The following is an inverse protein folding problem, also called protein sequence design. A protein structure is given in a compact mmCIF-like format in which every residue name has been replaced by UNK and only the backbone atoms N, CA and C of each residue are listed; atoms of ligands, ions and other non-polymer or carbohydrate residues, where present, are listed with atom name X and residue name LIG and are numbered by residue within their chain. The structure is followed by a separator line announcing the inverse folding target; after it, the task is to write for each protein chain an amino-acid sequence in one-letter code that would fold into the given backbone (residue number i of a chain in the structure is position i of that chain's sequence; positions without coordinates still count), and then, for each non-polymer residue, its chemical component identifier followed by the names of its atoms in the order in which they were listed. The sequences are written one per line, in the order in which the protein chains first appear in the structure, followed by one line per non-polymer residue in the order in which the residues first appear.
data_IF_213624931859
#
_entry.id   IF_213624931859
#
_cell.length_a   1.000
_cell.length_b   1.000
_cell.length_c   1.000
_cell.angle_alpha   90.00
_cell.angle_beta   90.00
_cell.angle_gamma   90.00
#
_symmetry.space_group_name_H-M   'P 1'
#
loop_
_entity.id
_entity.type
_entity.pdbx_description
1 polymer ?
#
# COMPACT_ATOMS: atom_id res chain seq x y z
N UNK A 1 -4.77 7.52 6.83
CA UNK A 1 -4.31 6.28 6.66
C UNK A 1 -4.12 6.31 5.10
N UNK A 2 -3.05 5.40 5.12
CA UNK A 2 -2.63 4.74 3.40
C UNK A 2 -3.57 3.63 3.14
N UNK A 3 -3.79 3.26 2.12
CA UNK A 3 -4.72 2.10 1.29
C UNK A 3 -3.75 1.35 0.70
N UNK A 4 -3.13 -0.22 0.89
CA UNK A 4 -2.13 -0.75 0.07
C UNK A 4 -3.81 -1.52 -1.36
N UNK A 5 -3.38 -1.28 -2.46
CA UNK A 5 -4.67 -1.67 -3.94
C UNK A 5 -3.24 -1.85 -5.15
N UNK A 6 -4.15 -2.89 -5.72
CA UNK A 6 -3.44 -2.96 -7.08
C UNK A 6 -3.71 -1.86 -8.27
N UNK A 7 -2.72 -1.40 -9.40
CA UNK A 7 -2.78 -0.52 -9.95
C UNK A 7 -2.50 -0.72 -11.80
N UNK A 8 -2.85 -0.45 -12.67
CA UNK A 8 -2.72 -0.71 -13.78
C UNK A 8 -3.00 0.67 -14.57
N UNK A 9 -2.63 0.23 -15.96
CA UNK A 9 -2.92 1.52 -17.27
C UNK A 9 -3.90 1.10 -17.82
N UNK A 10 -5.27 2.03 -17.78
CA UNK A 10 -6.21 1.71 -19.25
C UNK A 10 -5.83 2.02 -20.28
N UNK A 11 -4.78 2.81 -20.91
CA UNK A 11 -4.51 2.88 -21.86
C UNK A 11 -4.24 1.72 -22.60
N UNK A 12 -3.62 0.46 -21.62
CA UNK A 12 -3.05 -0.65 -22.38
C UNK A 12 -4.16 -1.83 -22.05
N UNK A 13 -4.16 -1.92 -20.93
CA UNK A 13 -5.17 -3.27 -20.51
C UNK A 13 -6.26 -2.68 -20.25
N UNK A 14 -7.81 -3.59 -20.66
CA UNK A 14 -9.14 -4.21 -19.97
C UNK A 14 -9.21 -4.56 -18.52
N UNK A 15 -10.09 -3.95 -18.06
CA UNK A 15 -10.60 -4.38 -16.70
C UNK A 15 -10.60 -6.04 -16.59
N UNK A 16 -11.09 -6.75 -17.98
CA UNK A 16 -11.03 -8.31 -18.25
C UNK A 16 -9.54 -8.65 -17.98
N UNK A 17 -8.76 -8.19 -18.41
CA UNK A 17 -7.49 -8.79 -18.20
C UNK A 17 -6.36 -8.45 -16.92
N UNK A 18 -6.90 -8.36 -16.13
CA UNK A 18 -6.45 -7.36 -15.01
C UNK A 18 -6.95 -8.42 -13.77
N UNK A 19 -6.05 -8.57 -13.00
CA UNK A 19 -6.22 -9.71 -11.39
C UNK A 19 -7.68 -8.57 -10.43
N UNK A 20 -8.31 -9.11 -10.09
CA UNK A 20 -9.34 -8.60 -9.08
C UNK A 20 -9.17 -8.77 -8.19
N UNK A 21 -8.14 -9.53 -6.87
CA UNK A 21 -7.85 -9.62 -6.47
C UNK A 21 -6.23 -9.97 -5.59
N UNK A 22 -6.15 -9.76 -4.57
CA UNK A 22 -4.77 -10.35 -4.29
C UNK A 22 -4.40 -11.62 -4.75
N UNK A 23 -5.14 -12.59 -4.26
CA UNK A 23 -5.24 -13.65 -4.87
C UNK A 23 -5.06 -14.19 -5.96
N UNK A 24 -6.13 -13.40 -7.09
CA UNK A 24 -5.54 -13.61 -8.64
C UNK A 24 -4.24 -12.69 -8.79
N UNK A 25 -3.98 -12.11 -8.42
CA UNK A 25 -2.51 -10.59 -8.63
C UNK A 25 -1.28 -12.05 -8.33
N UNK A 26 -1.59 -13.29 -7.54
CA UNK A 26 -0.81 -14.02 -7.07
C UNK A 26 -0.50 -15.06 -8.05
N UNK A 27 -1.75 -15.56 -8.26
CA UNK A 27 -1.76 -16.69 -8.66
C UNK A 27 -2.29 -17.08 -10.66
N UNK A 28 -2.75 -15.87 -11.08
CA UNK A 28 -3.03 -15.44 -11.93
C UNK A 28 -1.74 -15.86 -13.38
N UNK A 29 -1.91 -16.69 -14.09
CA UNK A 29 -0.29 -17.64 -15.13
C UNK A 29 -0.55 -16.24 -16.09
N UNK A 30 -1.36 -15.61 -16.02
CA UNK A 30 -1.41 -14.68 -17.53
C UNK A 30 -0.56 -13.54 -17.06
N UNK A 31 -0.45 -13.09 -15.92
CA UNK A 31 0.34 -11.99 -15.39
C UNK A 31 2.22 -12.32 -15.45
N UNK A 32 2.49 -13.27 -15.34
CA UNK A 32 3.62 -14.09 -15.33
C UNK A 32 4.96 -12.86 -15.97
N UNK A 33 5.87 -12.53 -15.47
CA UNK A 33 6.62 -11.29 -15.29
C UNK A 33 6.03 -10.32 -15.84
N UNK A 34 4.93 -9.99 -15.62
CA UNK A 34 3.95 -8.79 -15.62
C UNK A 34 3.83 -7.51 -14.90
N UNK A 35 4.34 -8.15 -13.48
CA UNK A 35 3.39 -7.95 -12.33
C UNK A 35 4.81 -7.37 -11.31
N UNK A 36 4.27 -6.28 -10.50
CA UNK A 36 5.56 -5.76 -9.23
C UNK A 36 4.94 -5.37 -8.22
N UNK A 37 5.54 -5.27 -6.82
CA UNK A 37 5.64 -4.92 -5.58
C UNK A 37 7.08 -4.27 -4.90
N UNK A 38 6.24 -3.43 -3.72
CA UNK A 38 7.19 -2.94 -2.90
C UNK A 38 8.61 -4.31 -2.27
N UNK A 39 9.61 -3.62 -1.90
CA UNK A 39 10.20 -4.87 -1.10
C UNK A 39 10.14 -4.51 0.11
N UNK A 40 9.72 -5.51 0.83
CA UNK A 40 9.28 -5.53 2.31
C UNK A 40 10.48 -5.08 3.29
N UNK A 41 11.55 -5.29 3.00
CA UNK A 41 12.94 -5.09 3.77
C UNK A 41 13.20 -3.10 3.75
N UNK A 42 12.71 -2.87 2.97
CA UNK A 42 13.04 -1.41 2.35
C UNK A 42 11.95 -0.69 2.97
N UNK A 43 10.57 -0.96 2.69
CA UNK A 43 9.58 -0.52 2.83
C UNK A 43 8.49 -1.07 4.06
N UNK A 44 8.17 -0.02 4.79
CA UNK A 44 7.51 -0.51 5.58
C UNK A 44 5.60 -0.98 5.44
N UNK A 45 5.47 -0.26 4.61
CA UNK A 45 4.26 -0.15 4.13
C UNK A 45 3.91 -1.54 3.52
N UNK A 46 5.21 -1.87 2.64
CA UNK A 46 4.81 -3.69 2.02
C UNK A 46 4.87 -4.33 2.60
N UNK A 47 6.01 -3.99 3.57
CA UNK A 47 5.99 -5.00 5.34
C UNK A 47 4.89 -5.21 6.11
N UNK A 48 4.19 -4.36 6.07
CA UNK A 48 2.71 -4.48 6.54
C UNK A 48 1.79 -5.29 5.64
N UNK A 49 1.90 -5.74 4.18
CA UNK A 49 0.91 -6.04 3.27
C UNK A 49 1.43 -7.38 3.32
N UNK A 50 2.47 -7.53 3.24
CA UNK A 50 3.13 -9.20 3.42
C UNK A 50 2.95 -9.64 4.56
N UNK A 51 2.68 -8.78 6.18
CA UNK A 51 2.03 -9.38 6.92
C UNK A 51 1.00 -10.03 7.18
N UNK A 52 -0.07 -8.75 6.58
CA UNK A 52 -1.60 -9.18 6.57
C UNK A 52 -1.77 -10.64 5.25
N UNK A 53 -0.95 -10.19 4.61
CA UNK A 53 -1.19 -11.24 3.22
C UNK A 53 -0.80 -12.94 3.28
N UNK A 54 0.09 -13.06 4.07
CA UNK A 54 1.16 -13.96 5.18
C UNK A 54 -0.31 -14.41 6.07
N UNK A 55 -0.98 -13.83 6.90
CA UNK A 55 -1.93 -14.08 7.64
C UNK A 55 -3.37 -14.44 7.02
N UNK A 56 -3.62 -13.76 5.86
CA UNK A 56 -4.37 -14.14 4.80
C UNK A 56 -4.60 -15.66 4.30
N UNK A 57 -3.77 -15.60 3.52
CA UNK A 57 -3.12 -16.89 2.36
C UNK A 57 -1.89 -17.66 2.82
N UNK A 58 -1.27 -17.55 3.60
CA UNK A 58 -0.17 -18.53 3.72
C UNK A 58 1.25 -18.10 3.01
N UNK A 59 2.34 -18.46 3.45
CA UNK A 59 3.49 -17.77 2.93
C UNK A 59 3.35 -19.24 1.02
N UNK A 60 2.14 -19.82 0.69
CA UNK A 60 2.20 -19.82 -0.78
C UNK A 60 1.87 -19.13 -1.63
N UNK A 61 1.03 -17.97 -1.34
CA UNK A 61 1.08 -16.59 -1.82
C UNK A 61 2.00 -16.07 -2.12
N UNK A 62 3.11 -15.91 -1.59
CA UNK A 62 4.17 -15.53 -2.23
C UNK A 62 5.01 -16.61 -3.16
N UNK A 63 4.54 -17.88 -2.97
CA UNK A 63 5.57 -18.59 -3.85
C UNK A 63 5.13 -18.90 -5.22
N UNK A 64 3.33 -18.08 -5.36
CA UNK A 64 2.70 -18.23 -6.25
C UNK A 64 3.63 -16.88 -6.96
N UNK A 65 3.78 -15.48 -6.28
CA UNK A 65 4.18 -14.82 -6.91
C UNK A 65 5.59 -14.63 -7.46
N UNK A 66 6.45 -15.65 -6.74
CA UNK A 66 7.55 -16.04 -7.25
C UNK A 66 7.61 -16.86 -8.18
N UNK A 67 6.71 -18.26 -8.46
CA UNK A 67 6.64 -18.50 -9.73
C UNK A 67 6.09 -17.60 -10.52
N UNK A 68 5.20 -16.59 -10.72
CA UNK A 68 5.14 -15.43 -11.97
C UNK A 68 5.91 -14.46 -11.78
N UNK A 69 7.36 -14.62 -11.55
CA UNK A 69 8.28 -14.24 -11.67
C UNK A 69 8.14 -12.01 -11.17
N UNK A 70 7.36 -12.16 -9.94
CA UNK A 70 7.10 -10.78 -9.64
C UNK A 70 8.45 -10.27 -9.60
N UNK A 71 8.51 -8.67 -9.99
CA UNK A 71 9.50 -8.18 -9.56
C UNK A 71 9.49 -7.12 -8.25
N UNK A 72 10.21 -7.11 -7.77
CA UNK A 72 10.36 -6.51 -5.78
C UNK A 72 11.28 -5.10 -6.40
N UNK A 73 10.58 -3.89 -6.04
CA UNK A 73 10.88 -2.69 -6.87
C UNK A 73 10.47 -1.45 -5.77
N UNK A 74 10.96 -0.07 -5.96
CA UNK A 74 10.82 1.03 -5.47
C UNK A 74 9.26 1.22 -5.66
N UNK A 75 8.64 1.87 -5.12
CA UNK A 75 7.44 2.08 -5.65
C UNK A 75 7.17 2.92 -6.76
N UNK A 76 8.35 4.07 -7.17
CA UNK A 76 8.53 5.22 -7.98
C UNK A 76 8.97 4.09 -9.26
N UNK A 77 9.60 3.52 -9.05
CA UNK A 77 10.07 2.44 -10.48
C UNK A 77 9.34 1.42 -10.49
N UNK A 78 7.83 1.29 -9.93
CA UNK A 78 6.85 0.20 -10.49
C UNK A 78 6.08 0.77 -11.35
N UNK A 79 5.45 2.33 -10.90
CA UNK A 79 4.60 3.08 -11.21
C UNK A 79 5.36 3.53 -12.75
N UNK A 80 6.67 3.35 -12.80
CA UNK A 80 7.13 4.36 -14.06
C UNK A 80 7.15 2.86 -15.34
N UNK A 81 7.19 1.57 -14.67
CA UNK A 81 6.99 0.03 -15.69
C UNK A 81 5.83 0.50 -16.08
N UNK A 82 4.84 0.53 -14.81
CA UNK A 82 3.04 0.43 -15.42
C UNK A 82 2.86 1.44 -16.28
N UNK A 83 3.56 2.73 -16.51
CA UNK A 83 3.21 3.64 -17.09
C UNK A 83 3.55 3.46 -19.00
N UNK A 84 5.15 2.95 -18.81
CA UNK A 84 5.76 2.40 -19.75
C UNK A 84 4.82 1.10 -20.64
N UNK A 85 4.08 0.21 -19.70
CA UNK A 85 3.64 -0.96 -20.18
C UNK A 85 4.78 -2.35 -20.05
N UNK A 86 5.78 -2.38 -19.16
CA UNK A 86 6.37 -3.55 -18.58
C UNK A 86 6.01 -4.44 -17.78
N UNK A 87 5.22 -3.65 -16.88
CA UNK A 87 4.13 -3.94 -15.88
C UNK A 87 2.33 -3.72 -16.31
N UNK A 88 1.92 -4.83 -15.89
CA UNK A 88 0.19 -4.92 -16.21
C UNK A 88 -0.17 -4.69 -14.98
N UNK A 89 0.07 -4.90 -13.76
CA UNK A 89 -0.16 -4.65 -12.32
C UNK A 89 0.67 -4.50 -11.38
N UNK A 90 0.17 -3.92 -10.48
CA UNK A 90 1.36 -3.59 -9.78
C UNK A 90 0.94 -3.37 -8.28
N UNK A 91 1.47 -3.70 -7.46
CA UNK A 91 0.74 -3.53 -5.68
C UNK A 91 1.53 -2.50 -5.63
N UNK A 92 0.56 -1.25 -4.88
CA UNK A 92 0.82 -0.07 -4.40
C UNK A 92 0.38 0.82 -3.95
N UNK A 93 0.74 1.72 -3.00
CA UNK A 93 -0.22 2.64 -2.21
C UNK A 93 -1.09 3.49 -3.39
N UNK A 94 -2.22 3.49 -2.87
CA UNK A 94 -3.51 4.17 -3.57
C UNK A 94 -2.77 5.90 -3.92
N UNK A 95 -2.09 6.35 -2.60
CA UNK A 95 -2.17 7.80 -2.90
C UNK A 95 -0.90 8.24 -4.31
N UNK A 96 0.02 6.98 -4.22
CA UNK A 96 0.79 7.46 -5.42
C UNK A 96 0.20 7.55 -6.55
N UNK A 97 -0.63 6.62 -6.74
CA UNK A 97 -1.57 6.82 -8.29
C UNK A 97 -2.36 7.70 -8.35
N UNK A 98 -3.17 8.17 -7.08
CA UNK A 98 -4.00 8.78 -7.14
C UNK A 98 -3.14 10.36 -7.27
N UNK A 99 -2.15 10.83 -6.62
CA UNK A 99 -1.02 11.96 -7.08
C UNK A 99 -0.75 12.21 -8.59
N UNK A 100 0.03 10.58 -8.86
CA UNK A 100 0.39 10.95 -10.03
C UNK A 100 -0.84 11.37 -11.64
N UNK A 101 -1.84 10.78 -10.62
CA UNK A 101 -3.18 11.19 -11.82
C UNK A 101 -3.72 12.63 -11.82
N UNK A 102 -3.27 13.42 -10.42
CA UNK A 102 -3.51 14.38 -10.30
C UNK A 102 -2.88 15.82 -10.56
N UNK A 103 -1.67 15.23 -10.29
CA UNK A 103 -0.30 16.41 -10.02
C UNK A 103 0.34 16.29 -11.55
N UNK A 104 0.40 15.39 -12.54
CA UNK A 104 1.60 14.60 -13.66
C UNK A 104 0.34 14.43 -14.71
N UNK A 105 -0.68 13.78 -14.22
CA UNK A 105 -2.26 13.90 -15.76
C UNK A 105 -2.04 12.06 -16.16
N UNK A 106 -1.15 11.66 -15.07
CA UNK A 106 -1.08 10.06 -15.74
C UNK A 106 -2.55 9.67 -15.46
N UNK A 107 -2.40 8.87 -16.52
CA UNK A 107 -3.99 7.94 -17.36
C UNK A 107 -3.86 6.29 -15.87
N UNK A 108 -3.23 6.19 -15.05
CA UNK A 108 -2.99 5.07 -14.00
C UNK A 108 -4.07 5.07 -13.16
N UNK A 109 -5.02 4.04 -13.19
CA UNK A 109 -6.35 3.31 -12.36
C UNK A 109 -5.78 2.71 -10.97
N UNK A 110 -6.43 2.50 -10.35
CA UNK A 110 -6.70 2.07 -9.03
C UNK A 110 -7.68 0.86 -9.30
N UNK A 111 -7.07 -0.82 -8.91
CA UNK A 111 -7.98 -1.39 -8.63
C UNK A 111 -8.16 -1.75 -7.02
N UNK A 112 -9.26 -1.93 -6.89
CA UNK A 112 -9.67 -2.25 -5.19
C UNK A 112 -10.11 -3.51 -4.86
N UNK A 113 -9.52 -4.34 -4.49
CA UNK A 113 -9.20 -6.01 -4.82
C UNK A 113 -10.55 -6.21 -4.00
N UNK A 114 -11.32 -7.47 -4.57
CA UNK A 114 -12.49 -7.90 -4.06
C UNK A 114 -12.16 -8.77 -2.73
N UNK A 115 -11.23 -9.09 -2.71
CA UNK A 115 -10.69 -10.22 -1.43
C UNK A 115 -10.50 -8.94 -0.30
N UNK A 116 -10.17 -7.96 -0.31
CA UNK A 116 -10.46 -6.60 0.62
C UNK A 116 -9.15 -5.54 0.28
N UNK A 117 -9.25 -4.78 1.26
CA UNK A 117 -7.69 -4.08 1.32
C UNK A 117 -7.21 -3.77 2.28
N UNK A 118 -6.08 -3.01 2.59
CA UNK A 118 -4.94 -3.25 3.72
C UNK A 118 -4.88 -1.68 3.77
N UNK A 119 -5.23 -1.19 5.01
CA UNK A 119 -5.50 0.06 5.51
C UNK A 119 -3.62 0.01 6.46
N UNK A 120 -2.98 0.84 6.48
CA UNK A 120 -2.22 1.60 6.96
C UNK A 120 -1.98 2.56 7.62
N UNK A 121 -2.11 2.53 9.10
CA UNK A 121 -1.83 3.66 9.39
C UNK A 121 -0.48 4.72 9.13
N UNK A 122 -0.75 6.12 8.75
CA UNK A 122 0.06 7.07 9.28
C UNK A 122 0.35 7.07 10.67
N UNK A 123 1.73 7.63 10.90
CA UNK A 123 1.56 7.81 12.40
C UNK A 123 2.28 8.88 12.80
N UNK A 124 2.23 9.73 13.54
CA UNK A 124 3.09 11.06 14.10
C UNK A 124 3.54 10.88 15.63
N UNK A 125 4.77 10.88 15.53
CA UNK A 125 5.21 10.59 17.08
C UNK A 125 6.63 11.84 17.53
N UNK A 126 6.36 12.18 18.25
CA UNK A 126 7.12 13.23 19.39
C UNK A 126 8.23 12.49 19.31
N UNK A 127 9.56 13.05 18.70
CA UNK A 127 11.04 12.49 19.66
C UNK A 127 11.41 12.61 21.05
N UNK A 128 11.43 11.72 21.42
CA UNK A 128 11.83 11.77 23.35
C UNK A 128 13.05 12.89 23.13
N UNK A 129 12.85 13.55 24.42
CA UNK A 129 13.52 15.09 24.77
C UNK A 129 15.13 14.94 24.92
N UNK A 130 15.20 13.76 25.22
CA UNK A 130 16.83 13.41 25.48
C UNK A 130 17.32 12.67 24.40
N UNK A 131 16.77 12.88 22.99
CA UNK A 131 16.83 12.45 21.92
C UNK A 131 17.42 13.41 20.76
N UNK A 132 16.93 15.02 20.91
CA UNK A 132 16.36 15.62 20.53
C UNK A 132 17.31 17.18 21.15
N UNK A 133 18.37 17.71 20.76
CA UNK A 133 18.84 18.84 21.29
C UNK A 133 18.12 20.20 21.42
N UNK A 134 17.31 20.45 20.33
CA UNK A 134 16.33 21.44 19.85
C UNK A 134 14.72 21.32 20.57
N UNK A 135 14.30 20.59 20.69
CA UNK A 135 13.10 20.10 21.09
C UNK A 135 12.00 21.40 21.75
N UNK A 136 11.19 21.83 21.04
CA UNK A 136 9.52 22.21 21.35
C UNK A 136 8.80 21.64 21.81
N UNK A 137 8.20 20.75 23.07
CA UNK A 137 7.33 19.89 23.08
C UNK A 137 6.07 20.44 22.89
N UNK A 138 6.08 21.83 23.14
CA UNK A 138 4.47 22.46 23.35
C UNK A 138 4.24 22.60 21.57
N UNK A 139 5.03 22.83 20.42
CA UNK A 139 5.19 22.85 18.78
C UNK A 139 4.68 22.01 18.21
N UNK A 140 5.35 20.69 19.20
CA UNK A 140 4.75 18.94 18.43
C UNK A 140 3.77 18.52 18.83
N UNK A 141 3.01 19.50 20.35
CA UNK A 141 1.88 18.75 20.78
C UNK A 141 1.46 19.57 19.78
N UNK A 142 1.24 21.03 19.39
CA UNK A 142 0.04 21.94 18.48
C UNK A 142 -0.11 20.96 16.89
N UNK A 143 1.23 20.68 16.70
CA UNK A 143 1.23 19.86 14.83
C UNK A 143 0.37 18.74 15.53
N UNK A 144 0.67 18.01 16.61
CA UNK A 144 -0.31 16.49 16.43
C UNK A 144 -1.67 17.57 16.79
N UNK A 145 -1.81 18.08 17.33
CA UNK A 145 -3.24 18.03 17.71
C UNK A 145 -3.85 18.79 16.38
N UNK A 146 -3.17 19.64 15.66
CA UNK A 146 -3.78 20.02 14.53
C UNK A 146 -3.64 19.39 13.35
N UNK A 147 -2.98 17.95 13.28
CA UNK A 147 -2.95 16.94 12.55
C UNK A 147 -4.07 16.41 12.65
N UNK A 148 -4.35 15.93 13.94
CA UNK A 148 -5.61 15.25 14.75
C UNK A 148 -7.13 16.31 14.47
N UNK A 149 -7.07 17.04 14.32
CA UNK A 149 -8.52 18.29 14.13
C UNK A 149 -9.09 18.10 12.66
N UNK A 150 -10.32 18.28 12.77
CA UNK A 150 -10.89 18.45 11.40
C UNK A 150 -10.36 19.39 10.38
N UNK A 151 -9.51 20.28 10.55
CA UNK A 151 -9.14 21.08 9.65
C UNK A 151 -7.15 19.94 9.10
N UNK A 152 -6.57 19.38 9.66
CA UNK A 152 -5.14 18.85 9.58
C UNK A 152 -5.78 17.54 8.75
N UNK A 153 -7.32 16.90 8.97
CA UNK A 153 -7.75 15.68 8.23
C UNK A 153 -8.06 16.37 7.02
N UNK A 154 -8.52 17.42 6.27
CA UNK A 154 -8.96 17.77 5.33
C UNK A 154 -7.95 18.00 4.22
N UNK A 155 -6.25 18.03 4.83
CA UNK A 155 -5.03 18.67 4.34
C UNK A 155 -4.85 17.01 4.43
N UNK A 156 -4.94 16.11 5.20
CA UNK A 156 -4.38 15.12 5.06
C UNK A 156 -5.34 13.94 3.50
N UNK A 157 -6.28 14.50 3.47
CA UNK A 157 -7.08 13.78 2.01
C UNK A 157 -7.06 14.83 1.42
N UNK A 158 -6.48 16.04 1.37
CA UNK A 158 -5.90 16.81 0.10
C UNK A 158 -4.52 16.10 -0.02
N UNK A 159 -3.57 15.54 0.49
CA UNK A 159 -2.74 14.57 0.40
C UNK A 159 -2.86 13.08 -0.24
N UNK A 160 -4.17 13.05 -0.57
CA UNK A 160 -4.50 12.02 -0.92
C UNK A 160 -4.56 10.56 -0.18
N UNK A 161 -4.63 10.65 0.90
CA UNK A 161 -4.70 9.86 2.36
C UNK A 161 -6.16 10.29 2.91
N UNK A 162 -6.52 8.95 3.44
CA UNK A 162 -7.85 8.36 4.12
C UNK A 162 -7.88 9.42 5.22
N UNK A 163 -8.80 10.14 5.64
CA UNK A 163 -9.41 10.87 6.92
C UNK A 163 -9.10 9.23 8.45
N UNK A 164 -8.72 9.65 9.01
CA UNK A 164 -9.01 9.15 10.69
C UNK A 164 -10.18 9.38 11.44
N UNK A 165 -11.16 10.65 10.98
CA UNK A 165 -12.20 10.75 11.76
C UNK A 165 -13.11 9.50 11.42
N UNK A 166 -13.58 9.40 12.32
CA UNK A 166 -14.96 8.36 11.70
C UNK A 166 -16.23 9.31 11.52
N UNK A 167 -16.66 8.91 10.36
CA UNK A 167 -18.09 9.16 9.47
C UNK A 167 -17.68 10.45 8.93
N UNK A 168 -16.15 10.58 8.48
CA UNK A 168 -15.83 11.99 7.73
C UNK A 168 -16.13 11.18 6.31
N UNK A 169 -16.82 12.45 5.22
CA UNK A 169 -17.44 12.33 4.14
C UNK A 169 -16.08 13.14 3.19
N UNK A 170 -15.16 13.17 3.58
CA UNK A 170 -13.85 14.08 2.56
C UNK A 170 -13.27 12.78 2.28
N UNK A 171 -13.33 12.49 1.20
CA UNK A 171 -12.66 11.22 0.23
C UNK A 171 -11.57 11.97 -0.46
N UNK A 172 -10.36 11.56 -0.87
CA UNK A 172 -9.40 11.64 -1.60
C UNK A 172 -9.98 11.75 -2.96
N UNK A 173 -9.21 12.77 -3.54
CA UNK A 173 -9.22 12.99 -5.15
C UNK A 173 -9.36 11.33 -5.76
N UNK A 174 -10.70 11.00 -6.40
CA UNK A 174 -10.91 10.36 -7.44
C UNK A 174 -10.81 8.46 -6.87
N UNK A 175 -10.48 8.88 -5.57
CA UNK A 175 -10.77 7.50 -4.06
C UNK A 175 -12.03 7.20 -3.78
N UNK A 176 -12.53 5.73 -3.07
CA UNK A 176 -13.61 5.55 -2.33
C UNK A 176 -13.79 5.89 -1.17
N UNK A 177 -15.29 5.84 -1.01
CA UNK A 177 -15.24 6.23 0.53
C UNK A 177 -14.66 5.76 1.91
N UNK A 178 -13.80 6.48 2.90
CA UNK A 178 -13.06 5.84 3.55
C UNK A 178 -13.41 4.33 4.72
N UNK A 179 -15.67 4.78 4.69
CA UNK A 179 -16.04 4.23 5.54
C UNK A 179 -16.23 2.51 4.87
N UNK A 180 -16.21 2.66 3.50
CA UNK A 180 -16.09 1.25 2.70
C UNK A 180 -14.86 0.81 2.47
N UNK A 181 -14.28 1.34 2.74
CA UNK A 181 -12.62 0.32 2.59
C UNK A 181 -12.40 0.05 4.35
N UNK A 182 -13.00 0.91 5.29
CA UNK A 182 -13.11 0.17 6.76
C UNK A 182 -13.51 -1.00 6.77
N UNK A 183 -14.39 -1.36 6.04
CA UNK A 183 -15.73 -2.46 6.40
C UNK A 183 -15.12 -3.98 5.71
N UNK A 184 -14.02 -3.70 4.61
CA UNK A 184 -13.24 -4.32 4.32
C UNK A 184 -11.86 -4.61 4.26
N UNK A 185 -11.22 -3.83 5.57
CA UNK A 185 -9.94 -3.91 6.11
C UNK A 185 -9.57 -5.32 6.24
N UNK A 186 -8.67 -6.04 5.68
CA UNK A 186 -8.31 -7.45 6.41
C UNK A 186 -7.85 -7.33 7.39
N UNK A 187 -6.93 -6.00 8.05
CA UNK A 187 -6.33 -5.74 9.08
C UNK A 187 -4.92 -6.60 9.07
N UNK A 188 -4.06 -5.84 9.66
CA UNK A 188 -2.59 -6.16 10.42
C UNK A 188 -2.42 -6.63 11.40
N UNK A 189 -1.90 -7.79 11.62
CA UNK A 189 -1.88 -7.75 13.41
C UNK A 189 -0.54 -7.37 13.62
N UNK A 190 -0.43 -6.02 13.86
CA UNK A 190 1.15 -4.81 14.23
C UNK A 190 1.92 -5.55 15.34
N UNK A 191 1.31 -6.58 16.30
CA UNK A 191 2.47 -7.18 17.07
C UNK A 191 2.86 -8.31 16.71
N UNK A 192 2.30 -9.15 16.04
CA UNK A 192 3.35 -10.14 15.27
C UNK A 192 3.87 -9.30 14.07
N UNK A 193 3.55 -8.42 13.56
CA UNK A 193 4.20 -7.86 12.35
C UNK A 193 5.93 -7.22 13.16
N UNK A 194 5.09 -6.79 14.33
CA UNK A 194 6.51 -5.70 15.52
C UNK A 194 7.94 -7.01 15.51
N UNK A 195 7.50 -8.10 16.38
CA UNK A 195 7.70 -9.13 16.82
C UNK A 195 8.57 -10.14 16.14
N UNK A 196 8.08 -10.74 14.88
CA UNK A 196 8.42 -11.50 13.70
C UNK A 196 8.70 -11.12 12.82
N UNK A 197 9.30 -9.38 12.53
CA UNK A 197 9.64 -8.69 11.37
C UNK A 197 10.67 -9.70 10.51
N UNK A 198 11.98 -10.21 11.45
CA UNK A 198 12.83 -10.48 10.64
C UNK A 198 12.42 -12.18 9.72
N UNK A 199 11.91 -12.73 11.06
CA UNK A 199 11.29 -13.90 10.49
C UNK A 199 10.21 -13.87 9.01
N UNK A 200 9.13 -12.77 9.37
CA UNK A 200 8.24 -12.24 8.21
C UNK A 200 9.27 -12.32 6.59
N UNK A 201 10.39 -11.39 6.94
CA UNK A 201 10.86 -10.76 5.78
C UNK A 201 12.14 -12.04 4.78
N UNK A 202 12.76 -12.58 6.23
CA UNK A 202 13.01 -14.18 5.73
C UNK A 202 12.08 -15.40 4.79
N UNK A 203 11.09 -15.31 5.50
CA UNK A 203 10.06 -16.26 4.74
C UNK A 203 9.43 -15.60 3.81
N UNK A 204 9.33 -14.74 3.68
CA UNK A 204 8.91 -13.89 1.98
C UNK A 204 10.07 -14.09 1.07
N UNK A 205 11.30 -13.64 1.16
CA UNK A 205 12.41 -13.58 0.44
C UNK A 205 12.44 -15.42 -0.05
N UNK A 206 12.76 -16.19 0.96
CA UNK A 206 12.75 -17.53 0.25
C UNK A 206 11.41 -18.08 -0.36
N UNK A 207 10.28 -17.59 -0.16
CA UNK A 207 8.93 -18.12 -1.12
C UNK A 207 9.23 -17.60 -2.04
N UNK A 208 9.37 -16.25 -2.32
CA UNK A 208 9.31 -15.66 -3.90
C UNK A 208 11.01 -16.12 -4.52
N UNK A 209 12.27 -16.48 -4.26
CA UNK A 209 13.23 -17.00 -4.55
C UNK A 209 13.00 -18.71 -5.00
N UNK A 210 12.61 -19.59 -4.32
CA UNK A 210 12.64 -20.70 -4.30
C UNK A 210 11.92 -21.13 -5.50
N UNK A 211 10.77 -20.44 -5.81
CA UNK A 211 9.91 -20.50 -7.31
C UNK A 211 10.27 -20.38 -8.44
N UNK A 212 12.11 -20.00 -8.75
CA UNK A 212 12.75 -19.29 -9.51
C UNK A 212 13.15 -20.98 -10.12
#
# INVERSE_FOLDING_TARGET
VCNMVLAYNPERYTPEDLPKSFEEFAHDKSLKGLISMGNPLTSGTTMASVAALSDLYGYEYFEALGANNVMIESGSVALTKLETGECKAIMILEESVLKKRKDEGSKLSVIYPEDGVILIPSTVMTVAEDRSANMNIAACQAITDWLLSEAGQKFVVAGYMHSVFKGSRDVPFDSVDTNELIKKDIGVDWVRTYKQRNEIQNAFQQSVTVSK
#
